data_IF_520559925841
#
_entry.id   IF_520559925841
#
_cell.length_a   1.000
_cell.length_b   1.000
_cell.length_c   1.000
_cell.angle_alpha   90.00
_cell.angle_beta   90.00
_cell.angle_gamma   90.00
#
_symmetry.space_group_name_H-M   'P 1'
#
loop_
_entity.id
_entity.type
_entity.pdbx_description
1 polymer ?
#
# COMPACT_ATOMS: atom_id res chain seq x y z
N UNK A 1 13.58 -9.40 19.56
CA UNK A 1 12.96 -10.28 18.12
C UNK A 1 13.10 -9.42 16.67
N UNK A 2 13.89 -10.34 15.68
CA UNK A 2 13.33 -9.74 14.20
C UNK A 2 12.18 -10.69 13.47
N UNK A 3 11.49 -10.22 12.39
CA UNK A 3 11.01 -10.61 11.34
C UNK A 3 11.18 -10.46 10.23
N UNK A 4 10.95 -11.56 9.28
CA UNK A 4 10.79 -11.14 7.86
C UNK A 4 10.31 -10.47 7.28
N UNK A 5 10.15 -10.18 6.02
CA UNK A 5 9.31 -9.56 4.85
C UNK A 5 7.61 -9.99 4.82
N UNK A 6 7.58 -11.20 5.38
CA UNK A 6 6.35 -11.91 5.71
C UNK A 6 5.83 -12.07 6.65
N UNK A 7 6.48 -11.31 7.72
CA UNK A 7 5.93 -11.61 9.02
C UNK A 7 6.38 -13.00 9.80
N UNK A 8 7.06 -13.63 9.40
CA UNK A 8 7.62 -14.57 10.55
C UNK A 8 8.68 -14.48 11.20
N UNK A 9 8.92 -14.96 12.07
CA UNK A 9 10.28 -15.12 13.00
C UNK A 9 11.59 -15.58 12.10
N UNK A 10 12.52 -14.05 11.96
CA UNK A 10 13.48 -14.19 11.30
C UNK A 10 14.89 -14.53 12.18
N UNK A 11 14.83 -14.10 13.88
CA UNK A 11 15.32 -14.64 14.67
C UNK A 11 15.31 -14.12 15.87
N UNK A 12 15.56 -14.84 17.31
CA UNK A 12 15.41 -14.37 18.26
C UNK A 12 17.06 -13.81 19.04
N UNK A 13 17.43 -12.89 19.69
CA UNK A 13 18.83 -12.46 19.90
C UNK A 13 18.80 -12.09 21.23
N UNK A 14 19.52 -12.55 22.27
CA UNK A 14 19.86 -12.04 23.95
C UNK A 14 20.91 -11.40 24.53
N UNK A 15 20.92 -10.08 24.61
CA UNK A 15 22.23 -9.41 24.43
C UNK A 15 22.00 -8.92 25.99
N UNK A 16 23.44 -8.10 25.94
CA UNK A 16 23.56 -7.43 27.50
C UNK A 16 23.49 -6.34 27.31
N UNK A 17 22.63 -5.07 28.12
CA UNK A 17 22.50 -4.04 28.18
C UNK A 17 24.02 -3.01 27.53
N UNK A 18 24.78 -3.23 27.57
CA UNK A 18 26.15 -2.49 27.05
C UNK A 18 25.86 -2.98 25.65
N UNK A 19 25.59 -3.42 24.86
CA UNK A 19 25.38 -4.19 23.47
C UNK A 19 24.30 -3.70 22.78
N UNK A 20 23.54 -3.45 23.92
CA UNK A 20 21.71 -3.19 23.04
C UNK A 20 21.89 -2.34 22.03
N UNK A 21 22.45 -1.06 21.94
CA UNK A 21 22.15 -0.19 21.28
C UNK A 21 22.78 -0.82 19.82
N UNK A 22 24.16 -1.11 19.89
CA UNK A 22 24.90 -1.42 18.60
C UNK A 22 24.39 -2.65 18.31
N UNK A 23 23.67 -4.29 18.65
CA UNK A 23 22.52 -5.07 18.05
C UNK A 23 21.56 -4.55 17.75
N UNK A 24 20.86 -3.76 18.30
CA UNK A 24 19.60 -2.72 17.48
C UNK A 24 19.89 -1.85 16.60
N UNK A 25 21.15 -1.36 16.32
CA UNK A 25 20.99 -0.81 14.82
C UNK A 25 22.08 -2.10 14.02
N UNK A 26 22.76 -3.13 14.09
CA UNK A 26 23.01 -4.05 13.28
C UNK A 26 21.71 -5.12 12.64
N UNK A 27 20.99 -5.15 13.72
CA UNK A 27 19.54 -5.53 13.21
C UNK A 27 18.57 -4.90 12.41
N UNK A 28 18.13 -3.48 12.68
CA UNK A 28 17.57 -3.08 12.43
C UNK A 28 17.90 -2.43 10.75
N UNK A 29 19.55 -3.05 10.59
CA UNK A 29 20.00 -2.94 9.06
C UNK A 29 19.78 -3.96 8.51
N UNK A 30 19.68 -5.62 8.70
CA UNK A 30 19.61 -6.19 8.48
C UNK A 30 18.09 -6.27 8.20
N UNK A 31 17.24 -6.29 8.94
CA UNK A 31 15.97 -6.05 8.57
C UNK A 31 15.65 -5.37 7.75
N UNK A 32 16.03 -3.91 7.57
CA UNK A 32 15.62 -2.84 6.29
C UNK A 32 16.27 -3.32 4.82
N UNK A 33 17.13 -3.96 4.66
CA UNK A 33 17.90 -4.71 3.36
C UNK A 33 16.95 -6.27 2.98
N UNK A 34 16.42 -6.37 3.98
CA UNK A 34 15.29 -7.78 3.50
C UNK A 34 14.30 -7.32 3.05
N UNK A 35 13.48 -5.84 2.95
CA UNK A 35 12.23 -5.57 2.98
C UNK A 35 11.71 -5.79 1.62
N UNK A 36 10.36 -6.43 1.05
CA UNK A 36 9.86 -5.88 0.34
C UNK A 36 9.62 -4.58 -0.42
N UNK A 37 9.74 -4.59 -1.49
CA UNK A 37 9.15 -3.01 -2.11
C UNK A 37 8.13 -3.45 -3.58
N UNK A 38 7.55 -2.43 -3.66
CA UNK A 38 6.88 -2.43 -5.05
C UNK A 38 7.58 -2.94 -6.20
N UNK A 39 7.32 -3.57 -7.26
CA UNK A 39 8.29 -4.45 -8.34
C UNK A 39 8.75 -3.12 -9.19
N UNK A 40 8.32 -1.58 -9.12
CA UNK A 40 9.08 -0.81 -10.09
C UNK A 40 8.91 0.28 -9.22
N UNK A 41 10.03 1.49 -9.51
CA UNK A 41 9.88 3.07 -9.08
C UNK A 41 9.10 3.83 -9.49
N UNK A 42 8.37 3.74 -10.88
CA UNK A 42 7.82 4.56 -11.70
C UNK A 42 6.15 3.44 -11.78
N UNK A 43 5.28 4.08 -10.80
CA UNK A 43 3.80 3.37 -10.90
C UNK A 43 2.43 4.75 -11.00
N UNK A 44 2.05 4.24 -12.29
CA UNK A 44 1.14 5.48 -12.82
C UNK A 44 -0.39 5.16 -11.67
N UNK A 45 -0.91 4.35 -11.55
CA UNK A 45 -1.53 3.75 -10.73
C UNK A 45 -1.57 2.79 -9.62
N UNK A 46 -1.33 2.91 -8.47
CA UNK A 46 -1.42 1.93 -7.41
C UNK A 46 -3.13 1.98 -6.61
N UNK A 47 -3.59 0.55 -6.82
CA UNK A 47 -4.86 0.29 -6.40
C UNK A 47 -4.35 -0.83 -4.80
N UNK A 48 -5.10 -0.52 -3.88
CA UNK A 48 -4.73 -0.82 -2.84
C UNK A 48 -6.43 -1.20 -2.28
N UNK A 49 -7.00 -2.45 -2.08
CA UNK A 49 -7.96 -3.00 -2.10
C UNK A 49 -8.48 -2.67 -0.28
N UNK A 50 -7.78 -3.14 0.71
CA UNK A 50 -7.67 -2.24 2.00
C UNK A 50 -6.50 -1.89 2.98
N UNK A 51 -7.32 -0.76 3.57
CA UNK A 51 -6.22 -0.03 4.53
C UNK A 51 -6.76 -0.60 5.86
N UNK A 52 -5.71 -0.72 6.75
CA UNK A 52 -6.12 -0.76 7.95
C UNK A 52 -5.08 -0.67 9.31
N UNK A 53 -5.39 -0.12 10.33
CA UNK A 53 -4.64 -0.20 11.60
C UNK A 53 -3.46 -1.36 11.92
N UNK A 54 -4.39 -2.29 11.70
CA UNK A 54 -4.08 -3.84 11.75
C UNK A 54 -2.64 -4.00 10.27
N UNK A 55 -2.98 -3.81 9.57
CA UNK A 55 -2.30 -3.56 8.60
C UNK A 55 -0.45 -2.85 8.64
N UNK A 56 -0.97 -1.44 9.07
CA UNK A 56 0.35 -0.55 9.29
C UNK A 56 0.05 0.79 10.32
N UNK A 57 0.99 1.25 11.16
CA UNK A 57 0.50 1.53 12.93
C UNK A 57 -0.32 3.17 11.13
N UNK A 58 0.42 3.75 10.26
CA UNK A 58 0.02 4.55 9.62
C UNK A 58 -1.45 4.23 8.91
N UNK A 59 -1.69 3.13 8.90
CA UNK A 59 -3.04 2.75 8.00
C UNK A 59 -2.40 2.04 6.99
N UNK A 60 -1.66 2.62 5.92
CA UNK A 60 -1.12 2.06 4.59
C UNK A 60 0.52 2.66 4.76
N UNK A 61 1.59 1.87 4.44
CA UNK A 61 2.99 2.11 4.72
C UNK A 61 4.03 2.96 3.96
N UNK A 62 3.82 4.12 4.21
CA UNK A 62 4.65 5.14 3.31
C UNK A 62 5.98 5.17 2.18
N UNK A 63 6.14 4.19 2.97
CA UNK A 63 7.54 3.43 1.73
C UNK A 63 6.96 2.59 0.55
N UNK A 64 5.91 1.82 1.17
CA UNK A 64 5.38 0.81 -0.10
C UNK A 64 4.62 1.79 -1.25
N UNK A 65 3.71 2.76 -0.59
CA UNK A 65 3.11 3.80 -1.34
C UNK A 65 4.50 4.85 -1.87
N UNK A 66 5.33 5.20 -1.32
CA UNK A 66 6.13 6.60 -1.58
C UNK A 66 5.48 7.89 -1.27
N UNK A 67 5.04 7.84 -0.45
CA UNK A 67 4.31 9.16 -0.17
C UNK A 67 3.85 9.01 1.85
N UNK A 68 4.51 10.72 2.25
CA UNK A 68 4.31 10.36 3.86
C UNK A 68 3.63 11.78 4.23
N UNK A 69 3.27 12.90 3.57
CA UNK A 69 2.85 14.02 3.79
C UNK A 69 2.74 14.12 5.48
N UNK A 70 3.91 14.39 6.03
CA UNK A 70 4.08 14.49 7.46
C UNK A 70 5.48 15.65 7.55
N UNK A 71 4.45 16.82 8.19
CA UNK A 71 5.38 18.36 7.72
C UNK A 71 6.65 17.86 8.55
N UNK A 72 7.84 18.86 7.27
CA UNK A 72 9.13 18.71 8.16
C UNK A 72 10.33 17.17 7.34
N UNK A 73 9.57 16.54 6.82
CA UNK A 73 9.67 14.93 6.51
C UNK A 73 10.07 15.20 4.73
N UNK A 74 11.27 14.60 4.26
CA UNK A 74 11.16 14.53 2.76
C UNK A 74 10.62 13.32 2.58
N UNK A 75 9.78 13.56 1.14
CA UNK A 75 9.18 12.72 0.44
C UNK A 75 9.60 11.57 0.05
N UNK A 76 9.51 10.34 -0.07
CA UNK A 76 10.77 9.21 -0.64
C UNK A 76 10.74 9.53 -2.38
N UNK A 77 11.92 9.14 -2.75
CA UNK A 77 12.30 9.75 -4.30
C UNK A 77 11.40 8.60 -5.17
N UNK A 78 11.45 7.40 -4.55
CA UNK A 78 10.91 5.86 -5.04
C UNK A 78 10.57 4.83 -4.21
N UNK A 79 9.68 3.89 -4.14
CA UNK A 79 8.88 4.05 -5.15
C UNK A 79 7.82 5.14 -5.45
N UNK A 80 7.13 5.18 -6.82
CA UNK A 80 6.39 6.92 -6.84
C UNK A 80 5.24 6.23 -7.51
N UNK A 81 4.22 6.26 -6.67
CA UNK A 81 2.56 6.35 -7.43
C UNK A 81 2.24 7.42 -8.21
N UNK A 82 2.13 8.02 -9.16
CA UNK A 82 1.02 8.98 -9.74
C UNK A 82 -0.12 9.29 -9.42
N UNK A 83 -1.28 8.18 -9.29
CA UNK A 83 -2.48 7.82 -8.42
C UNK A 83 -2.32 6.79 -7.52
N UNK A 84 -3.09 7.18 -6.52
CA UNK A 84 -3.34 6.25 -5.51
C UNK A 84 -5.30 6.13 -5.01
N UNK A 85 -5.60 4.97 -5.27
CA UNK A 85 -6.71 4.47 -5.06
C UNK A 85 -6.94 3.63 -4.00
N UNK A 86 -7.14 4.04 -2.74
CA UNK A 86 -8.28 2.86 -1.79
C UNK A 86 -9.46 2.24 -1.26
N UNK A 87 -9.74 1.35 -1.80
CA UNK A 87 -11.31 0.60 -1.94
C UNK A 87 -12.04 -0.11 -0.53
N UNK A 88 -10.81 -0.14 0.32
CA UNK A 88 -11.78 -0.65 1.61
C UNK A 88 -10.70 -0.11 3.18
N UNK A 89 -11.29 0.04 4.12
CA UNK A 89 -11.30 0.06 5.45
C UNK A 89 -11.47 -0.97 6.31
N UNK A 90 -10.73 -1.78 7.35
CA UNK A 90 -10.76 -2.85 7.62
C UNK A 90 -11.34 -2.81 8.46
N UNK A 91 -12.18 -3.93 9.52
CA UNK A 91 -12.75 -3.80 10.91
C UNK A 91 -11.93 -3.61 11.78
N UNK A 92 -10.50 -3.68 11.60
CA UNK A 92 -10.05 -3.85 12.79
C UNK A 92 -9.67 -2.34 12.82
N UNK A 93 -9.70 -1.47 12.28
CA UNK A 93 -8.85 -0.29 12.34
C UNK A 93 -10.48 0.59 13.41
N UNK A 94 -11.40 -0.17 13.38
CA UNK A 94 -12.62 1.03 14.50
C UNK A 94 -13.06 1.69 13.74
N UNK A 95 -13.19 2.13 12.37
CA UNK A 95 -13.29 3.05 11.67
C UNK A 95 -12.17 4.25 11.87
N UNK A 96 -10.88 4.13 12.21
CA UNK A 96 -10.41 5.15 12.13
C UNK A 96 -8.96 5.29 10.77
N UNK A 97 -9.28 5.90 9.89
CA UNK A 97 -8.90 5.88 8.55
C UNK A 97 -7.51 6.90 8.47
N UNK A 98 -6.59 7.07 9.50
CA UNK A 98 -5.75 7.86 9.40
C UNK A 98 -4.72 7.27 8.93
N UNK A 99 -4.43 8.08 7.88
CA UNK A 99 -3.88 7.80 6.50
C UNK A 99 -4.46 7.59 4.97
N UNK A 100 -5.85 7.87 5.27
CA UNK A 100 -7.14 7.99 3.78
C UNK A 100 -6.45 9.06 2.95
N UNK A 101 -5.91 9.85 3.48
CA UNK A 101 -4.97 11.34 2.86
C UNK A 101 -3.83 11.26 1.80
N UNK A 102 -3.11 9.66 2.01
CA UNK A 102 -2.19 9.36 1.25
C UNK A 102 -2.64 8.71 -0.35
N UNK A 103 -4.17 8.56 -0.35
CA UNK A 103 -4.73 8.19 -1.47
C UNK A 103 -4.77 9.36 -2.26
N UNK A 104 -5.44 9.45 -3.53
CA UNK A 104 -6.06 10.31 -4.09
C UNK A 104 -7.64 10.32 -4.90
N UNK A 105 -8.23 8.73 -4.14
CA UNK A 105 -9.40 8.46 -4.71
C UNK A 105 -10.10 7.09 -3.78
N UNK A 106 -10.91 7.50 -3.34
CA UNK A 106 -11.34 5.97 -2.63
C UNK A 106 -13.18 6.24 -2.74
N UNK A 107 -14.16 5.36 -2.09
CA UNK A 107 -14.83 5.12 -2.39
C UNK A 107 -16.41 5.32 -1.31
N UNK A 108 -17.26 5.53 -1.45
CA UNK A 108 -18.77 6.14 -0.40
C UNK A 108 -18.55 5.02 0.69
N UNK A 109 -18.39 3.36 0.25
CA UNK A 109 -18.17 2.57 1.12
C UNK A 109 -17.01 2.73 2.25
N UNK A 110 -16.35 2.86 1.90
CA UNK A 110 -15.41 3.39 2.29
C UNK A 110 -15.33 4.80 3.50
N UNK A 111 -15.96 5.59 2.90
CA UNK A 111 -16.23 6.88 3.20
C UNK A 111 -16.74 6.64 4.78
N UNK A 112 -18.09 5.63 4.31
CA UNK A 112 -19.07 4.96 5.40
C UNK A 112 -18.68 4.52 7.11
N UNK A 113 -17.34 4.23 6.47
CA UNK A 113 -16.95 3.34 7.59
C UNK A 113 -15.90 3.87 8.49
N UNK A 114 -15.61 4.78 7.72
CA UNK A 114 -14.71 6.26 8.84
C UNK A 114 -15.77 6.45 9.95
N UNK A 115 -15.13 6.47 11.46
CA UNK A 115 -14.87 7.56 12.59
C UNK A 115 -14.26 8.59 12.25
N UNK A 116 -14.66 9.69 12.18
CA UNK A 116 -13.66 11.16 11.58
C UNK A 116 -13.38 11.63 13.11
N UNK A 117 -13.89 11.40 14.65
CA UNK A 117 -13.76 11.52 15.41
C UNK A 117 -12.42 10.67 16.00
N UNK A 118 -12.34 9.26 15.63
CA UNK A 118 -11.18 8.66 16.12
C UNK A 118 -10.10 8.86 15.28
N UNK A 119 -10.29 9.37 13.82
CA UNK A 119 -9.64 9.79 12.76
C UNK A 119 -8.47 10.96 13.22
N UNK A 120 -9.53 12.19 13.73
CA UNK A 120 -9.24 13.59 13.86
C UNK A 120 -7.99 13.05 15.07
N UNK A 121 -8.96 13.02 16.18
CA UNK A 121 -7.79 12.54 17.47
C UNK A 121 -6.20 12.11 16.78
N UNK A 122 -6.31 11.01 16.17
CA UNK A 122 -4.79 9.92 15.73
C UNK A 122 -4.31 11.43 14.52
N UNK A 123 -4.72 12.11 14.39
CA UNK A 123 -4.04 12.68 13.10
C UNK A 123 -3.37 14.21 14.17
N UNK A 124 -4.51 14.76 15.28
CA UNK A 124 -3.16 15.51 15.75
C UNK A 124 -2.13 15.70 16.50
N UNK A 125 -2.73 14.00 17.67
CA UNK A 125 -2.02 13.43 18.24
C UNK A 125 -0.15 12.99 17.58
N UNK A 126 -0.70 12.36 16.29
CA UNK A 126 0.75 12.09 15.38
C UNK A 126 1.40 13.45 14.65
N UNK A 127 0.81 14.38 14.77
CA UNK A 127 1.03 15.98 13.87
C UNK A 127 1.12 15.53 12.80
N UNK A 128 0.27 14.81 11.96
CA UNK A 128 -0.01 14.71 10.45
C UNK A 128 -1.49 14.59 9.93
N UNK A 129 -2.06 15.58 10.01
CA UNK A 129 -3.12 16.24 9.87
C UNK A 129 -3.63 16.09 8.04
N UNK A 130 -2.54 15.84 7.73
CA UNK A 130 -2.60 15.65 6.15
C UNK A 130 -2.99 14.06 5.64
N UNK A 131 -2.60 13.33 6.41
CA UNK A 131 -2.77 11.83 6.49
C UNK A 131 -4.35 11.44 6.80
N UNK A 132 -4.83 12.25 7.40
CA UNK A 132 -6.15 12.47 7.95
C UNK A 132 -7.35 13.12 6.35
N UNK A 133 -6.77 13.65 5.53
CA UNK A 133 -7.51 14.24 4.43
C UNK A 133 -8.79 13.67 3.75
N UNK A 134 -9.78 13.95 3.69
CA UNK A 134 -10.92 12.74 2.78
C UNK A 134 -10.07 13.01 1.47
N UNK A 135 -10.07 12.06 0.12
CA UNK A 135 -9.84 11.99 -1.12
C UNK A 135 -10.79 12.27 -1.71
N UNK A 136 -11.09 12.51 -3.01
CA UNK A 136 -12.06 12.36 -3.94
C UNK A 136 -13.32 10.84 -3.85
N UNK A 137 -14.28 11.05 -3.20
CA UNK A 137 -15.03 10.08 -2.82
C UNK A 137 -15.81 9.82 -4.14
N UNK A 138 -15.80 8.16 -4.93
CA UNK A 138 -16.66 8.23 -5.84
C UNK A 138 -17.84 7.00 -5.53
N UNK A 139 -18.57 6.72 -5.98
CA UNK A 139 -20.05 5.62 -5.73
C UNK A 139 -19.46 4.48 -5.25
N UNK A 140 -18.65 3.75 -6.17
CA UNK A 140 -18.09 2.19 -6.24
C UNK A 140 -16.66 2.26 -6.87
N UNK A 141 -15.95 1.28 -6.56
CA UNK A 141 -14.59 0.87 -6.97
C UNK A 141 -14.42 0.93 -8.53
N UNK A 142 -15.30 0.48 -9.24
CA UNK A 142 -15.15 0.82 -10.96
C UNK A 142 -15.02 2.86 -11.23
N UNK A 143 -15.52 3.03 -10.27
CA UNK A 143 -15.84 4.68 -10.57
C UNK A 143 -14.36 5.10 -9.96
N UNK A 144 -14.33 4.74 -8.87
CA UNK A 144 -12.80 5.08 -8.23
C UNK A 144 -11.63 5.20 -9.27
N UNK A 145 -11.43 3.72 -9.14
CA UNK A 145 -10.13 3.15 -10.18
C UNK A 145 -10.27 3.63 -11.52
N UNK A 146 -11.41 4.11 -12.49
CA UNK A 146 -11.66 5.01 -13.35
C UNK A 146 -11.05 6.22 -13.57
N UNK A 147 -11.18 6.87 -12.39
CA UNK A 147 -11.28 8.57 -12.09
C UNK A 147 -9.49 8.71 -11.39
N UNK A 148 -8.55 7.54 -11.17
CA UNK A 148 -7.81 6.69 -10.98
C UNK A 148 -6.76 6.70 -12.15
N UNK A 149 -7.39 6.08 -13.14
CA UNK A 149 -6.66 5.86 -14.43
C UNK A 149 -6.58 7.12 -15.34
N UNK A 150 -8.09 8.18 -15.42
CA UNK A 150 -8.34 9.39 -15.95
C UNK A 150 -7.51 10.31 -15.72
N UNK A 151 -7.14 10.27 -14.36
CA UNK A 151 -6.18 11.58 -13.55
C UNK A 151 -4.50 11.23 -13.61
N UNK A 152 -4.09 9.55 -14.00
CA UNK A 152 -3.00 9.77 -14.06
C UNK A 152 -1.71 10.00 -14.95
N UNK A 153 -2.43 10.78 -15.87
CA UNK A 153 -1.48 11.72 -16.87
C UNK A 153 -1.37 10.35 -17.87
N UNK A 154 -1.51 9.29 -17.98
CA UNK A 154 -1.49 8.28 -18.90
C UNK A 154 -1.81 8.51 -20.55
N UNK A 155 -0.71 8.48 -21.45
CA UNK A 155 -0.50 9.09 -22.79
C UNK A 155 -1.48 8.07 -23.40
N UNK A 156 -1.29 7.04 -23.22
CA UNK A 156 -1.59 5.88 -23.57
C UNK A 156 -2.11 4.73 -22.88
N UNK A 157 -3.48 4.15 -22.55
CA UNK A 157 -3.62 3.78 -21.39
C UNK A 157 -3.60 1.90 -21.56
N UNK A 158 -3.08 1.08 -22.75
CA UNK A 158 -2.42 0.00 -23.16
C UNK A 158 -0.63 0.22 -22.67
N UNK A 159 -0.35 1.07 -22.20
CA UNK A 159 1.05 1.35 -21.45
C UNK A 159 1.16 1.78 -20.07
N UNK A 160 -0.23 1.64 -19.50
CA UNK A 160 -0.13 2.01 -18.15
C UNK A 160 0.70 1.23 -16.98
N UNK A 161 0.87 1.50 -15.87
CA UNK A 161 1.98 0.84 -15.39
C UNK A 161 0.81 0.50 -13.49
N UNK A 162 0.46 -0.07 -14.25
CA UNK A 162 -0.79 -0.27 -12.98
C UNK A 162 -0.43 -1.83 -11.48
N UNK A 163 -0.43 -1.39 -10.92
CA UNK A 163 -0.27 -1.83 -9.90
C UNK A 163 -1.50 -2.27 -8.63
N UNK A 164 -1.77 -3.46 -8.40
CA UNK A 164 -3.16 -3.67 -7.21
C UNK A 164 -2.36 -4.85 -6.20
N UNK A 165 -2.26 -4.17 -4.73
CA UNK A 165 -2.05 -5.04 -4.23
C UNK A 165 -3.10 -5.04 -3.09
N UNK A 166 -3.21 -6.21 -2.18
CA UNK A 166 -4.17 -6.38 -0.82
C UNK A 166 -4.12 -4.65 0.08
N UNK A 167 -2.65 -5.14 0.54
CA UNK A 167 -2.85 -3.91 1.63
C UNK A 167 -1.01 -3.47 1.31
N UNK A 168 -0.50 -2.70 1.78
CA UNK A 168 1.05 -2.15 1.82
C UNK A 168 1.76 -3.41 2.89
N UNK A 169 1.08 -4.21 3.53
CA UNK A 169 1.97 -5.04 4.33
C UNK A 169 1.88 -6.34 3.84
N UNK A 170 1.51 -6.90 2.53
CA UNK A 170 0.96 -7.93 1.75
C UNK A 170 1.31 -7.80 0.37
N UNK A 171 2.51 -7.39 0.25
CA UNK A 171 2.96 -6.92 -1.08
C UNK A 171 4.10 -8.43 -1.65
N UNK A 172 3.72 -9.82 -1.05
CA UNK A 172 4.88 -10.45 -2.10
C UNK A 172 3.84 -11.36 -3.07
N UNK A 173 2.79 -11.50 -3.05
CA UNK A 173 1.64 -11.44 -4.35
C UNK A 173 1.11 -9.91 -4.33
N UNK A 174 0.95 -9.75 -5.66
CA UNK A 174 0.50 -9.15 -5.66
C UNK A 174 0.04 -8.69 -7.84
N UNK A 175 -0.79 -7.89 -8.23
CA UNK A 175 -1.41 -7.67 -9.65
C UNK A 175 -0.23 -6.59 -10.27
N UNK A 176 0.24 -6.78 -11.68
CA UNK A 176 0.37 -5.29 -12.51
C UNK A 176 -0.06 -5.82 -13.92
N UNK A 177 -0.16 -4.69 -14.32
CA UNK A 177 -0.89 -4.18 -15.98
C UNK A 177 -0.05 -5.54 -16.75
N UNK A 178 -0.34 -5.50 -18.03
CA UNK A 178 0.64 -6.42 -19.24
C UNK A 178 1.95 -5.68 -19.20
N UNK A 179 1.76 -4.26 -19.61
CA UNK A 179 2.48 -3.63 -19.64
C UNK A 179 3.69 -3.74 -18.75
N UNK A 180 3.60 -3.24 -17.82
CA UNK A 180 4.29 -3.32 -16.31
C UNK A 180 5.00 -4.67 -16.19
N UNK A 181 4.45 -6.09 -16.43
CA UNK A 181 4.60 -6.86 -16.59
C UNK A 181 5.70 -7.39 -17.56
N UNK A 182 6.08 -6.99 -19.11
CA UNK A 182 6.37 -6.52 -19.87
C UNK A 182 7.74 -6.29 -19.36
N UNK A 183 8.10 -5.42 -18.40
CA UNK A 183 9.24 -4.53 -18.23
C UNK A 183 9.61 -5.68 -16.68
N UNK A 184 8.90 -6.17 -16.62
CA UNK A 184 9.43 -7.01 -15.17
C UNK A 184 9.69 -8.56 -15.07
N UNK A 185 9.56 -9.21 -16.19
CA UNK A 185 9.70 -10.53 -16.86
C UNK A 185 10.57 -11.19 -16.47
N UNK A 186 11.74 -10.40 -17.11
CA UNK A 186 13.20 -10.25 -16.91
C UNK A 186 14.13 -10.46 -15.55
N UNK A 187 13.23 -10.12 -14.43
CA UNK A 187 13.69 -9.53 -12.70
C UNK A 187 13.23 -10.76 -12.54
N UNK A 188 14.57 -11.57 -11.83
CA UNK A 188 14.66 -12.98 -11.76
C UNK A 188 13.71 -12.95 -10.15
N UNK A 189 13.77 -12.20 -9.43
CA UNK A 189 13.13 -11.94 -8.26
C UNK A 189 10.74 -12.34 -8.03
N UNK A 190 10.68 -12.12 -9.90
CA UNK A 190 9.60 -11.97 -9.94
C UNK A 190 9.12 -13.18 -10.63
N UNK A 191 7.98 -14.29 -9.85
CA UNK A 191 7.33 -14.83 -10.77
C UNK A 191 6.02 -14.81 -11.37
N UNK A 192 5.30 -14.99 -12.39
CA UNK A 192 3.94 -15.05 -12.91
C UNK A 192 3.25 -16.59 -12.23
N UNK A 193 2.14 -15.95 -11.42
CA UNK A 193 1.43 -17.34 -10.74
C UNK A 193 0.54 -17.47 -11.68
N UNK A 194 -0.44 -16.57 -12.46
CA UNK A 194 -1.48 -16.31 -13.55
C UNK A 194 -1.25 -15.54 -14.38
N UNK A 195 -1.56 -16.17 -15.45
CA UNK A 195 -1.84 -15.21 -16.97
C UNK A 195 -2.59 -13.56 -16.89
N UNK A 196 -2.68 -13.12 -18.09
CA UNK A 196 -3.27 -11.69 -18.11
C UNK A 196 -4.68 -12.23 -18.02
N UNK A 197 -5.91 -11.76 -17.15
CA UNK A 197 -6.97 -11.32 -16.89
C UNK A 197 -7.56 -9.69 -17.01
N UNK A 198 -8.87 -9.73 -17.46
CA UNK A 198 -9.31 -8.33 -17.34
C UNK A 198 -9.55 -8.55 -15.87
N UNK A 199 -9.69 -7.07 -15.64
CA UNK A 199 -10.23 -6.56 -14.38
C UNK A 199 -11.81 -6.96 -13.97
N UNK A 200 -12.60 -7.61 -13.28
CA UNK A 200 -13.33 -7.94 -12.90
C UNK A 200 -13.80 -7.05 -12.03
N UNK A 201 -15.34 -6.76 -12.12
CA UNK A 201 -16.60 -6.20 -11.26
C UNK A 201 -17.63 -6.24 -11.31
N UNK A 202 -18.61 -6.73 -9.82
CA UNK A 202 -20.13 -6.81 -10.33
C UNK A 202 -21.09 -6.43 -10.74
N UNK A 203 -21.90 -6.04 -10.96
CA UNK A 203 -23.20 -5.39 -10.91
C UNK A 203 -22.78 -4.09 -10.50
N UNK A 204 -22.68 -4.41 -9.05
CA UNK A 204 -22.65 -2.78 -8.76
C UNK A 204 -21.35 -1.95 -8.64
N UNK A 205 -20.75 -2.47 -9.46
CA UNK A 205 -19.09 -1.80 -9.77
C UNK A 205 -18.58 -2.07 -8.57
N UNK A 206 -18.71 -2.97 -7.82
CA UNK A 206 -17.42 -3.65 -6.28
C UNK A 206 -16.61 -4.28 -7.47
N UNK A 207 -14.90 -4.33 -7.46
CA UNK A 207 -13.96 -5.18 -7.62
C UNK A 207 -14.29 -6.84 -7.07
N UNK A 208 -13.70 -7.69 -7.84
CA UNK A 208 -13.89 -8.77 -7.84
C UNK A 208 -12.84 -9.09 -6.74
N UNK A 209 -12.62 -9.82 -5.36
CA UNK A 209 -11.23 -10.17 -4.81
C UNK A 209 -9.97 -10.72 -5.67
N UNK A 210 -9.03 -9.77 -5.33
CA UNK A 210 -7.45 -10.39 -5.09
C UNK A 210 -7.57 -12.19 -4.72
N UNK A 211 -6.56 -12.71 -5.06
CA UNK A 211 -6.30 -13.73 -4.76
C UNK A 211 -4.55 -13.57 -4.41
N UNK A 212 -4.90 -13.12 -3.23
CA UNK A 212 -3.46 -12.90 -2.37
C UNK A 212 -3.06 -14.22 -1.50
N UNK A 213 -1.87 -13.82 -1.08
CA UNK A 213 -1.16 -14.85 0.07
C UNK A 213 -0.03 -14.72 0.07
N UNK A 214 0.82 -15.43 1.58
CA UNK A 214 2.40 -15.75 1.85
C UNK A 214 3.15 -15.78 0.40
N UNK A 215 4.11 -14.91 -0.02
CA UNK A 215 4.92 -15.27 -1.11
C UNK A 215 5.76 -16.62 -0.59
N UNK A 216 6.40 -17.61 -1.33
CA UNK A 216 7.61 -18.62 -1.24
C UNK A 216 8.25 -17.92 -1.08
N UNK A 217 9.72 -18.03 -0.55
CA UNK A 217 10.69 -17.08 -0.20
C UNK A 217 11.61 -16.69 -0.97
#
# INVERSE_FOLDING_TARGET
LTENAVHELDGIYMERPEKFLETEKRLLEKVKRGRMKLPSDSIDVLIVDEMGKNISGSVMDTKVIGRVYVTGQAEPKNPRASRVVVLGLTEESHGNAIGIGLADFSTREVLDKIDFAATAKNAVASMAPAQGKIPCILENDREAIRATLDTAAIEDMEKARVVRIQNTNQIARLYVSEALYEELRENPKIQVMEGPAPMAFDGQGKMAPGHYGKGEE
#
